data_IF_582015699174
#
_entry.id   IF_582015699174
#
_cell.length_a   1.000
_cell.length_b   1.000
_cell.length_c   1.000
_cell.angle_alpha   90.00
_cell.angle_beta   90.00
_cell.angle_gamma   90.00
#
_symmetry.space_group_name_H-M   'P 1'
#
loop_
_entity.id
_entity.type
_entity.pdbx_description
1 polymer ?
#
# COMPACT_ATOMS: atom_id res chain seq x y z
N UNK A 1 11.50 -38.99 -55.31
CA UNK A 1 10.21 -38.52 -54.67
C UNK A 1 9.78 -39.09 -52.95
N UNK A 2 9.33 -38.74 -52.45
CA UNK A 2 8.98 -37.18 -52.27
C UNK A 2 8.09 -37.33 -50.37
N UNK A 3 8.74 -36.30 -49.54
CA UNK A 3 7.62 -35.94 -48.48
C UNK A 3 7.96 -37.18 -47.04
N UNK A 4 7.33 -36.74 -45.62
CA UNK A 4 7.45 -35.82 -44.99
C UNK A 4 7.84 -36.26 -43.95
N UNK A 5 9.25 -35.48 -43.06
CA UNK A 5 9.30 -35.68 -41.52
C UNK A 5 7.98 -33.82 -41.53
N UNK A 6 7.14 -34.63 -40.63
CA UNK A 6 6.64 -33.85 -39.75
C UNK A 6 5.85 -33.70 -38.15
N UNK A 7 6.98 -34.41 -37.56
CA UNK A 7 6.71 -34.24 -35.79
C UNK A 7 7.48 -33.29 -35.47
N UNK A 8 6.34 -31.98 -35.12
CA UNK A 8 7.48 -30.65 -34.31
C UNK A 8 6.38 -30.85 -33.09
N UNK A 9 6.99 -31.26 -31.95
CA UNK A 9 6.51 -31.34 -30.05
C UNK A 9 7.05 -29.89 -30.23
N UNK A 10 5.32 -29.21 -29.29
CA UNK A 10 5.48 -28.76 -28.42
C UNK A 10 6.70 -27.97 -27.95
N UNK A 11 6.67 -26.76 -28.04
CA UNK A 11 7.65 -25.65 -27.62
C UNK A 11 6.87 -23.99 -27.21
N UNK A 12 5.48 -24.17 -26.72
CA UNK A 12 4.70 -23.29 -26.30
C UNK A 12 4.19 -23.39 -24.72
N UNK A 13 4.93 -23.26 -24.05
CA UNK A 13 5.07 -22.91 -22.85
C UNK A 13 6.18 -22.79 -21.79
N UNK A 14 5.97 -21.71 -20.87
CA UNK A 14 7.52 -21.08 -19.66
C UNK A 14 7.98 -19.94 -20.49
N UNK A 15 7.26 -19.13 -20.68
CA UNK A 15 8.32 -17.49 -20.20
C UNK A 15 7.61 -16.79 -19.03
N UNK A 16 8.05 -17.24 -17.69
CA UNK A 16 7.52 -16.54 -16.74
C UNK A 16 9.02 -15.65 -16.18
N UNK A 17 10.26 -16.02 -16.74
CA UNK A 17 11.41 -15.42 -16.37
C UNK A 17 11.83 -14.17 -16.72
N UNK A 18 10.88 -13.66 -17.98
CA UNK A 18 11.09 -12.39 -18.14
C UNK A 18 10.21 -11.10 -17.12
N UNK A 19 9.89 -11.73 -16.24
CA UNK A 19 9.17 -10.69 -15.31
C UNK A 19 10.18 -10.84 -13.87
N UNK A 20 11.15 -11.49 -13.76
CA UNK A 20 12.35 -11.40 -12.80
C UNK A 20 13.39 -10.59 -12.86
N UNK A 21 13.03 -9.69 -13.46
CA UNK A 21 14.36 -8.59 -13.62
C UNK A 21 14.27 -7.82 -12.57
N UNK A 22 15.20 -7.23 -12.12
CA UNK A 22 15.13 -6.33 -10.89
C UNK A 22 14.22 -6.91 -9.67
N UNK A 23 15.31 -7.33 -8.34
CA UNK A 23 14.89 -7.30 -7.38
C UNK A 23 14.29 -6.10 -6.95
N UNK A 24 13.28 -6.01 -6.55
CA UNK A 24 12.03 -5.33 -5.91
C UNK A 24 12.94 -4.32 -5.23
N UNK A 25 13.41 -3.29 -5.16
CA UNK A 25 13.64 -2.72 -3.94
C UNK A 25 13.43 -2.48 -2.50
N UNK A 26 13.75 -3.15 -1.63
CA UNK A 26 13.05 -3.09 -0.03
C UNK A 26 12.81 -1.63 0.06
N UNK A 27 11.69 -1.38 0.83
CA UNK A 27 11.30 -0.19 1.49
C UNK A 27 10.77 -0.24 2.28
N UNK A 28 11.61 0.84 3.73
CA UNK A 28 11.37 1.21 4.76
C UNK A 28 10.72 2.76 4.51
N UNK A 29 9.75 2.14 5.40
CA UNK A 29 8.53 3.37 6.10
C UNK A 29 8.48 4.04 6.88
N UNK A 30 9.40 5.26 7.10
CA UNK A 30 9.22 5.60 8.32
C UNK A 30 8.36 7.39 8.67
N UNK A 31 8.08 7.38 9.76
CA UNK A 31 7.53 8.70 10.15
C UNK A 31 8.26 10.03 10.75
N UNK A 32 8.16 11.09 10.29
CA UNK A 32 8.91 12.10 11.22
C UNK A 32 7.84 13.10 11.23
N UNK A 33 8.60 13.87 11.89
CA UNK A 33 7.89 14.96 12.28
C UNK A 33 8.36 15.98 12.64
N UNK A 34 7.82 17.37 12.10
CA UNK A 34 8.13 18.80 11.32
C UNK A 34 9.11 18.72 10.67
N UNK A 35 10.65 18.94 11.06
CA UNK A 35 11.77 19.50 10.06
C UNK A 35 12.54 18.70 10.29
N UNK A 36 12.66 17.10 10.94
CA UNK A 36 13.24 15.92 11.35
C UNK A 36 13.67 15.86 9.73
N UNK A 37 14.97 15.03 9.85
CA UNK A 37 15.58 14.85 8.45
C UNK A 37 14.93 13.11 8.54
N UNK A 38 14.69 13.17 7.28
CA UNK A 38 14.66 11.73 6.49
C UNK A 38 15.80 10.85 6.80
N UNK A 39 15.98 9.71 7.25
CA UNK A 39 16.87 8.82 7.51
C UNK A 39 17.46 8.46 6.27
N UNK A 40 18.70 8.55 5.64
CA UNK A 40 19.11 7.92 4.69
C UNK A 40 19.33 6.17 4.03
N UNK A 41 19.21 6.04 3.05
CA UNK A 41 18.59 4.37 3.08
C UNK A 41 20.31 3.81 3.21
N UNK A 42 19.79 3.14 4.50
CA UNK A 42 21.18 2.16 4.84
C UNK A 42 22.03 1.38 3.55
N UNK A 43 21.02 0.70 2.90
CA UNK A 43 21.77 0.08 2.00
C UNK A 43 20.94 0.53 0.38
N UNK A 44 22.19 0.37 -0.61
CA UNK A 44 21.94 0.27 -1.73
C UNK A 44 20.84 0.16 -2.57
N UNK A 45 20.31 -1.09 -2.01
CA UNK A 45 19.08 -1.65 -2.51
C UNK A 45 17.52 -1.45 -1.55
N UNK A 46 17.75 -0.29 -1.14
CA UNK A 46 16.35 -0.15 0.23
C UNK A 46 16.40 1.23 0.09
N UNK A 47 15.11 1.37 0.04
CA UNK A 47 13.95 2.43 -0.08
C UNK A 47 13.39 3.18 1.01
N UNK A 48 14.26 3.90 1.99
CA UNK A 48 13.81 4.93 2.86
C UNK A 48 12.47 6.21 2.29
N UNK A 49 11.47 5.65 2.76
CA UNK A 49 10.05 6.56 2.17
C UNK A 49 9.79 7.47 3.49
N UNK A 50 9.72 8.81 3.77
CA UNK A 50 9.17 9.62 4.70
C UNK A 50 7.82 10.17 4.54
N UNK A 51 6.99 9.73 5.58
CA UNK A 51 6.00 10.81 5.53
C UNK A 51 5.60 11.50 6.85
N UNK A 52 6.10 13.09 6.12
CA UNK A 52 6.09 14.19 7.50
C UNK A 52 5.03 14.52 8.09
N UNK A 53 4.68 14.64 9.52
CA UNK A 53 3.54 14.79 10.23
C UNK A 53 3.98 16.39 11.45
N UNK A 54 3.09 16.65 11.39
CA UNK A 54 3.76 18.47 12.21
C UNK A 54 3.99 18.12 13.55
N UNK A 55 4.83 19.02 14.23
CA UNK A 55 5.53 18.64 14.87
C UNK A 55 4.93 18.91 16.52
N UNK A 56 3.31 19.05 16.80
CA UNK A 56 2.50 19.28 17.34
C UNK A 56 1.83 17.98 17.98
N UNK A 57 1.74 16.84 16.77
CA UNK A 57 1.16 15.50 16.83
C UNK A 57 2.49 14.64 17.14
N UNK A 58 3.78 14.94 17.57
CA UNK A 58 4.51 13.84 17.81
C UNK A 58 4.38 13.48 19.49
N UNK A 59 3.77 13.79 20.45
CA UNK A 59 3.10 13.54 21.77
C UNK A 59 1.57 13.31 22.05
N UNK A 60 1.29 13.82 21.06
CA UNK A 60 -0.12 13.82 21.02
C UNK A 60 -1.05 12.74 20.97
N UNK A 61 -2.44 12.25 21.06
CA UNK A 61 -3.02 10.99 20.86
C UNK A 61 -3.76 11.50 19.10
N UNK A 62 -3.07 10.56 17.96
CA UNK A 62 -3.59 10.86 16.95
C UNK A 62 -4.72 10.99 16.07
N UNK A 63 -4.67 11.89 15.60
CA UNK A 63 -6.21 13.14 15.50
C UNK A 63 -7.50 12.20 15.71
N UNK A 64 -7.29 10.83 14.87
CA UNK A 64 -8.43 9.56 14.14
C UNK A 64 -8.92 8.73 15.63
N UNK A 65 -7.78 9.04 16.50
CA UNK A 65 -7.93 8.84 17.76
C UNK A 65 -8.55 9.39 19.08
N UNK A 66 -8.67 10.82 18.61
CA UNK A 66 -8.88 11.80 20.00
C UNK A 66 -10.44 11.99 19.65
N UNK A 67 -11.51 11.73 18.49
CA UNK A 67 -12.53 11.24 19.20
C UNK A 67 -13.33 9.84 18.93
N UNK A 68 -13.86 9.51 20.16
CA UNK A 68 -14.86 7.72 19.74
C UNK A 68 -16.20 8.18 18.80
N UNK A 69 -15.91 7.51 17.57
CA UNK A 69 -16.90 7.65 16.93
C UNK A 69 -18.47 6.84 17.53
N UNK A 70 -17.62 5.92 18.48
CA UNK A 70 -18.67 5.00 19.53
C UNK A 70 -19.57 5.97 20.15
N UNK A 71 -19.10 6.83 20.67
CA UNK A 71 -19.67 7.47 21.42
C UNK A 71 -21.12 7.51 21.50
N UNK A 72 -21.86 7.46 22.72
CA UNK A 72 -23.58 7.34 23.04
C UNK A 72 -23.40 8.53 22.34
N UNK A 73 -22.53 9.83 22.85
CA UNK A 73 -23.15 11.22 22.13
C UNK A 73 -23.19 11.25 20.67
N UNK A 74 -22.30 10.93 19.67
CA UNK A 74 -21.99 11.12 18.57
C UNK A 74 -23.07 10.19 17.68
N UNK A 75 -23.70 9.71 18.00
CA UNK A 75 -25.02 8.52 17.50
C UNK A 75 -26.09 9.56 17.34
N UNK A 76 -26.83 8.86 15.74
CA UNK A 76 -28.17 9.37 15.61
C UNK A 76 -28.93 9.06 16.79
N UNK A 77 -30.59 9.65 16.76
CA UNK A 77 -31.56 9.06 17.57
C UNK A 77 -32.02 7.72 17.01
N UNK A 78 -31.93 8.27 15.63
CA UNK A 78 -32.68 6.72 14.37
C UNK A 78 -31.73 5.85 14.86
N UNK A 79 -30.42 5.54 15.13
CA UNK A 79 -29.28 4.71 15.09
C UNK A 79 -29.85 4.00 16.49
N UNK A 80 -29.91 5.08 17.36
CA UNK A 80 -30.45 4.27 18.53
C UNK A 80 -31.69 3.28 18.68
N UNK A 81 -32.82 4.07 18.42
CA UNK A 81 -34.29 3.45 17.98
C UNK A 81 -34.18 2.44 17.51
N UNK A 82 -33.39 1.84 16.22
CA UNK A 82 -33.26 0.80 15.59
C UNK A 82 -32.14 0.17 16.18
N UNK A 83 -30.95 -0.12 17.30
CA UNK A 83 -31.02 -0.84 17.98
C UNK A 83 -31.58 -1.35 19.40
N UNK A 84 -32.31 -0.18 19.69
CA UNK A 84 -33.75 -0.48 20.74
C UNK A 84 -34.31 -1.96 20.03
N UNK A 85 -34.68 -1.75 18.90
CA UNK A 85 -35.64 -2.67 18.07
C UNK A 85 -34.79 -4.08 18.17
N UNK A 86 -33.45 -4.28 17.97
CA UNK A 86 -33.11 -4.93 17.82
C UNK A 86 -33.12 -6.21 19.26
N UNK A 87 -33.15 -6.24 20.37
CA UNK A 87 -34.00 -7.17 21.73
C UNK A 87 -34.52 -7.58 21.03
N UNK A 88 -34.44 -8.71 20.87
CA UNK A 88 -35.75 -9.60 20.70
C UNK A 88 -36.04 -10.28 19.18
N UNK A 89 -34.83 -9.56 18.37
CA UNK A 89 -35.07 -10.23 16.79
C UNK A 89 -34.45 -11.61 16.58
N UNK A 90 -35.19 -12.58 15.92
CA UNK A 90 -34.68 -13.64 16.01
C UNK A 90 -34.82 -14.10 14.27
N UNK A 91 -34.14 -15.04 14.26
CA UNK A 91 -34.19 -15.68 12.73
C UNK A 91 -32.88 -15.11 11.64
N UNK A 92 -33.53 -15.66 10.23
CA UNK A 92 -32.28 -14.71 9.19
C UNK A 92 -32.03 -13.48 9.13
N UNK A 93 -30.67 -13.01 9.17
CA UNK A 93 -30.49 -11.74 9.15
C UNK A 93 -30.72 -11.24 10.76
N UNK A 94 -30.71 -11.84 11.52
CA UNK A 94 -30.66 -11.66 13.21
C UNK A 94 -29.33 -11.52 13.49
N UNK A 95 -28.29 -11.03 14.45
CA UNK A 95 -27.06 -11.26 14.89
C UNK A 95 -27.44 -12.18 16.26
N UNK A 96 -28.93 -13.49 16.70
CA UNK A 96 -29.02 -13.68 17.60
C UNK A 96 -28.43 -14.88 17.73
N UNK A 97 -28.23 -15.56 19.00
CA UNK A 97 -27.77 -16.99 19.41
C UNK A 97 -29.22 -18.05 19.54
N UNK A 98 -30.14 -17.64 18.69
CA UNK A 98 -31.50 -17.93 19.36
C UNK A 98 -31.99 -17.95 17.76
N UNK A 99 -32.61 -18.89 17.60
CA UNK A 99 -33.55 -19.80 16.28
C UNK A 99 -32.03 -19.98 14.65
N UNK A 100 -32.87 -20.28 13.44
CA UNK A 100 -32.36 -20.61 12.11
C UNK A 100 -31.47 -19.36 11.58
N UNK A 101 -30.58 -19.41 11.10
CA UNK A 101 -29.97 -18.77 10.30
C UNK A 101 -29.28 -16.99 10.95
N UNK A 102 -29.52 -17.22 12.66
CA UNK A 102 -28.83 -15.62 12.76
C UNK A 102 -27.69 -15.91 12.85
N UNK A 103 -27.08 -16.59 12.12
CA UNK A 103 -25.36 -16.45 12.24
C UNK A 103 -24.93 -15.76 11.10
N UNK A 104 -26.29 -15.58 10.03
CA UNK A 104 -25.84 -14.70 8.39
C UNK A 104 -25.99 -13.54 8.88
N UNK A 105 -26.69 -12.90 10.13
CA UNK A 105 -26.30 -11.76 10.54
C UNK A 105 -25.70 -11.03 11.05
N UNK A 106 -24.98 -12.03 12.13
CA UNK A 106 -23.59 -11.74 13.21
C UNK A 106 -22.47 -11.88 11.77
N UNK A 107 -22.40 -12.27 11.14
CA UNK A 107 -21.34 -12.51 9.48
C UNK A 107 -21.66 -11.45 9.01
N UNK A 108 -22.35 -11.02 8.24
CA UNK A 108 -22.68 -9.09 8.06
C UNK A 108 -22.55 -8.14 8.98
N UNK A 109 -22.46 -8.25 10.14
CA UNK A 109 -22.19 -7.20 11.19
C UNK A 109 -20.89 -7.52 11.28
N UNK A 110 -19.76 -8.65 11.69
CA UNK A 110 -18.36 -8.89 11.15
C UNK A 110 -17.39 -7.88 10.04
N UNK A 111 -18.52 -8.23 9.08
CA UNK A 111 -17.85 -8.00 7.62
C UNK A 111 -18.20 -6.12 7.56
N UNK A 112 -19.23 -5.69 8.33
CA UNK A 112 -19.36 -3.90 8.37
C UNK A 112 -18.12 -3.44 8.98
N UNK A 113 -18.10 -3.72 10.83
CA UNK A 113 -17.26 -3.79 11.43
C UNK A 113 -15.55 -3.48 11.09
N UNK A 114 -15.30 -5.04 10.22
CA UNK A 114 -14.08 -4.93 9.46
C UNK A 114 -13.65 -3.89 8.45
N UNK A 115 -14.65 -3.54 7.67
CA UNK A 115 -14.37 -2.59 6.56
C UNK A 115 -14.71 -0.80 7.98
N UNK A 116 -15.50 -0.91 8.20
CA UNK A 116 -15.52 0.88 9.21
C UNK A 116 -14.03 0.61 9.99
N UNK A 117 -13.46 -0.31 10.61
CA UNK A 117 -11.83 -0.20 10.84
C UNK A 117 -11.27 -0.08 9.93
N UNK A 118 -11.14 -0.62 8.89
CA UNK A 118 -10.08 -0.47 7.58
C UNK A 118 -10.18 1.41 7.46
N UNK A 119 -11.34 1.84 7.18
CA UNK A 119 -11.97 2.83 6.95
C UNK A 119 -11.52 3.92 7.62
N UNK A 120 -11.23 3.67 9.29
CA UNK A 120 -10.77 4.73 10.23
C UNK A 120 -9.19 4.58 10.53
N UNK A 121 -8.74 3.43 9.69
CA UNK A 121 -7.62 3.24 9.90
C UNK A 121 -6.61 4.51 9.08
N UNK A 122 -6.13 5.29 9.75
CA UNK A 122 -5.17 6.64 9.15
C UNK A 122 -4.16 5.84 8.42
N UNK A 123 -4.29 5.75 7.40
CA UNK A 123 -3.32 5.51 6.27
C UNK A 123 -3.16 6.59 5.55
N UNK A 124 -1.58 6.85 5.79
CA UNK A 124 -0.77 7.93 5.82
C UNK A 124 -0.75 6.69 3.81
N UNK A 125 -0.68 7.70 2.75
CA UNK A 125 -0.86 6.85 1.38
C UNK A 125 0.35 6.62 0.97
N UNK A 126 0.90 5.29 1.45
CA UNK A 126 2.21 4.82 1.61
C UNK A 126 2.70 4.47 0.42
N UNK A 127 1.42 4.32 -1.05
CA UNK A 127 1.12 3.68 -2.03
C UNK A 127 2.12 4.94 -2.96
N UNK A 128 1.05 5.94 -2.42
CA UNK A 128 1.73 7.16 -3.29
C UNK A 128 3.11 7.47 -3.37
N UNK A 129 3.74 7.54 -2.03
CA UNK A 129 4.64 8.26 -1.28
C UNK A 129 5.55 7.46 -1.91
N UNK A 130 5.83 5.93 -2.06
CA UNK A 130 6.19 4.74 -2.35
C UNK A 130 6.67 5.37 -4.18
N UNK A 131 5.28 5.47 -4.78
CA UNK A 131 5.63 5.30 -6.03
C UNK A 131 6.66 6.78 -6.48
N UNK A 132 6.35 8.14 -5.76
CA UNK A 132 7.41 9.13 -5.77
C UNK A 132 8.53 8.81 -5.46
N UNK A 133 8.77 7.57 -4.30
CA UNK A 133 10.21 7.55 -4.23
C UNK A 133 10.64 6.86 -5.42
N UNK A 134 10.13 6.22 -5.90
CA UNK A 134 10.67 4.99 -7.24
C UNK A 134 10.69 6.02 -8.31
N UNK A 135 9.81 6.92 -8.57
CA UNK A 135 10.15 7.69 -9.35
C UNK A 135 11.92 8.75 -9.46
N UNK A 136 11.56 9.57 -8.55
CA UNK A 136 13.13 10.21 -7.77
C UNK A 136 14.01 9.28 -7.95
N UNK A 137 14.34 8.17 -7.71
CA UNK A 137 15.17 6.97 -7.54
C UNK A 137 15.68 6.90 -9.24
N UNK A 138 14.40 6.68 -10.15
CA UNK A 138 14.86 6.37 -11.97
C UNK A 138 15.19 7.40 -12.52
N UNK A 139 14.66 8.93 -11.94
CA UNK A 139 14.89 10.40 -12.32
C UNK A 139 16.83 10.42 -12.08
N UNK A 140 16.87 10.20 -10.86
CA UNK A 140 18.59 10.06 -10.74
C UNK A 140 19.42 9.02 -11.25
N UNK A 141 19.07 8.04 -11.56
CA UNK A 141 19.57 6.85 -12.55
C UNK A 141 19.66 7.64 -13.85
N UNK A 142 18.49 7.98 -14.26
CA UNK A 142 18.73 8.55 -15.71
C UNK A 142 19.58 9.66 -15.92
N UNK A 143 19.89 10.83 -14.91
CA UNK A 143 20.70 11.82 -15.20
C UNK A 143 22.12 11.01 -14.93
N UNK A 144 22.20 10.25 -14.41
CA UNK A 144 23.59 9.57 -14.39
C UNK A 144 24.24 9.12 -15.80
N UNK A 145 22.92 8.12 -16.37
CA UNK A 145 23.67 7.50 -17.41
C UNK A 145 23.77 8.79 -18.20
N UNK A 146 22.74 9.75 -18.46
CA UNK A 146 23.39 10.99 -19.45
C UNK A 146 25.07 11.34 -19.37
N UNK A 147 24.93 11.38 -17.84
CA UNK A 147 26.30 12.34 -17.58
C UNK A 147 27.58 11.20 -18.17
N UNK A 148 27.50 10.29 -17.83
CA UNK A 148 27.93 9.05 -18.25
C UNK A 148 28.57 8.64 -19.99
N UNK A 149 27.27 9.06 -20.46
CA UNK A 149 27.09 8.86 -22.16
C UNK A 149 27.65 10.44 -22.48
N UNK A 150 27.60 11.62 -21.61
CA UNK A 150 28.23 12.57 -21.98
C UNK A 150 29.72 12.43 -21.88
N UNK A 151 30.03 12.03 -20.80
CA UNK A 151 31.62 11.49 -20.95
C UNK A 151 32.66 10.92 -21.49
N UNK A 152 31.57 9.94 -22.01
CA UNK A 152 32.21 8.96 -22.97
C UNK A 152 32.15 9.57 -24.15
N UNK A 153 30.98 10.72 -25.00
CA UNK A 153 31.16 11.49 -26.08
C UNK A 153 32.30 12.13 -26.13
N UNK A 154 32.71 12.59 -24.92
CA UNK A 154 33.90 13.70 -24.93
C UNK A 154 35.04 12.68 -24.61
N UNK A 155 35.31 11.44 -23.76
CA UNK A 155 36.20 10.82 -24.04
C UNK A 155 36.69 10.17 -25.51
N UNK A 156 35.49 9.87 -26.62
CA UNK A 156 36.18 9.70 -27.86
C UNK A 156 36.34 10.66 -28.65
N UNK A 157 36.01 11.94 -28.40
CA UNK A 157 36.26 13.28 -28.72
C UNK A 157 37.91 13.73 -28.96
N UNK A 158 38.31 13.13 -27.89
CA UNK A 158 39.91 13.11 -27.40
C UNK A 158 40.27 14.21 -26.43
N UNK A 159 39.16 14.60 -25.75
CA UNK A 159 39.04 16.16 -24.90
C UNK A 159 39.47 15.44 -23.61
N UNK A 160 40.38 15.95 -22.83
CA UNK A 160 40.42 15.50 -21.36
C UNK A 160 39.67 15.83 -20.17
N UNK A 161 39.32 15.36 -19.37
CA UNK A 161 38.72 15.44 -18.21
C UNK A 161 39.37 17.41 -17.55
N UNK A 162 37.94 17.68 -17.31
CA UNK A 162 38.57 19.15 -16.28
C UNK A 162 38.92 18.39 -14.81
#
# INVERSE_FOLDING_TARGET
MRYALLALPAALIAMPALAQGDAEPRVSQVIIYGDDPCPESGDPDEITVCARLPEDERFRIPDNLRNDPNSPSNQSWARRATELSYVGRTGTESCSTVGAGGWTGCFNELVRQARAERATDERINWNQLIDQARQERLRRQEQQILEEGREEERREAGIPPE
#
